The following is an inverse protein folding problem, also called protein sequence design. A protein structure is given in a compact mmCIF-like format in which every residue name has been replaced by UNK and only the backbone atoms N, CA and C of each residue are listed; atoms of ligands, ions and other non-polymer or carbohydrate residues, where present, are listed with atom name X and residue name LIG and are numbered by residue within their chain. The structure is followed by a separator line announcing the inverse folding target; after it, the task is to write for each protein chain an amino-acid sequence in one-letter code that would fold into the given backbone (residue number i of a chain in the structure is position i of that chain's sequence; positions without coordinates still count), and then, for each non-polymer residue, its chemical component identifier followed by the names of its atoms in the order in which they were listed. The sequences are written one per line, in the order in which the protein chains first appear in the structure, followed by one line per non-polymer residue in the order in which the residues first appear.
data_IF_824045474553
#
_entry.id   IF_824045474553
#
_cell.length_a   1.000
_cell.length_b   1.000
_cell.length_c   1.000
_cell.angle_alpha   90.00
_cell.angle_beta   90.00
_cell.angle_gamma   90.00
#
_symmetry.space_group_name_H-M   'P 1'
#
loop_
_entity.id
_entity.type
_entity.pdbx_description
1 polymer ?
#
# COMPACT_ATOMS: atom_id res chain seq x y z
N UNK A 1 43.12 -85.96 -23.75
CA UNK A 1 43.61 -84.60 -23.45
C UNK A 1 42.89 -83.03 -23.78
N UNK A 2 43.02 -82.72 -22.88
CA UNK A 2 42.08 -80.95 -22.24
C UNK A 2 43.09 -80.15 -21.91
N UNK A 3 43.47 -79.31 -22.66
CA UNK A 3 44.42 -78.25 -22.61
C UNK A 3 43.88 -77.32 -21.99
N UNK A 4 44.01 -77.29 -20.33
CA UNK A 4 44.01 -75.94 -19.63
C UNK A 4 44.75 -74.24 -19.91
N UNK A 5 43.61 -73.14 -20.51
CA UNK A 5 44.53 -72.44 -21.03
C UNK A 5 44.17 -71.20 -19.68
N UNK A 6 45.27 -70.74 -19.36
CA UNK A 6 45.96 -69.54 -18.28
C UNK A 6 45.59 -68.51 -18.72
N UNK A 7 44.32 -67.82 -18.36
CA UNK A 7 45.01 -66.53 -18.70
C UNK A 7 45.05 -65.75 -17.22
N UNK A 8 46.42 -65.26 -17.72
CA UNK A 8 47.19 -63.85 -16.65
C UNK A 8 46.37 -62.52 -16.82
N UNK A 9 45.80 -61.92 -15.50
CA UNK A 9 45.32 -61.21 -15.31
C UNK A 9 46.19 -59.77 -14.61
N UNK A 10 46.58 -59.18 -15.55
CA UNK A 10 47.22 -57.85 -15.04
C UNK A 10 46.62 -56.60 -14.37
N UNK A 11 46.73 -56.59 -12.90
CA UNK A 11 46.35 -55.88 -12.05
C UNK A 11 47.14 -54.49 -12.63
N UNK A 12 46.30 -53.56 -12.83
CA UNK A 12 46.99 -51.75 -13.34
C UNK A 12 46.85 -51.29 -11.48
N UNK A 13 47.15 -50.35 -11.35
CA UNK A 13 47.04 -49.08 -10.54
C UNK A 13 45.90 -48.68 -10.55
N UNK A 14 45.11 -48.60 -9.00
CA UNK A 14 43.55 -48.09 -8.80
C UNK A 14 44.28 -46.90 -8.48
N UNK A 15 43.69 -45.64 -9.38
CA UNK A 15 44.41 -44.25 -8.51
C UNK A 15 42.92 -44.16 -7.90
N UNK A 16 42.95 -43.47 -7.13
CA UNK A 16 41.91 -43.27 -5.93
C UNK A 16 41.92 -42.04 -6.43
N UNK A 17 40.89 -40.90 -7.04
CA UNK A 17 40.17 -39.75 -7.07
C UNK A 17 39.43 -39.39 -6.04
N UNK A 18 40.51 -38.55 -5.62
CA UNK A 18 40.12 -38.20 -4.26
C UNK A 18 39.05 -36.93 -4.59
N UNK A 19 37.86 -36.46 -4.84
CA UNK A 19 37.17 -35.36 -5.28
C UNK A 19 36.94 -34.95 -3.77
N UNK A 20 37.65 -33.92 -4.18
CA UNK A 20 37.49 -32.29 -2.85
C UNK A 20 35.67 -31.62 -3.36
N UNK A 21 35.16 -32.32 -2.54
CA UNK A 21 33.65 -31.45 -2.54
C UNK A 21 34.54 -30.43 -1.69
N UNK A 22 34.30 -29.07 -2.61
CA UNK A 22 34.01 -27.63 -2.46
C UNK A 22 32.49 -27.49 -2.11
N UNK A 23 32.31 -27.51 -0.32
CA UNK A 23 31.27 -26.71 0.35
C UNK A 23 31.55 -25.94 -0.07
N UNK A 24 30.78 -24.89 -1.02
CA UNK A 24 30.42 -23.78 -1.08
C UNK A 24 29.66 -23.20 0.02
N UNK A 25 30.03 -22.41 1.28
CA UNK A 25 29.06 -22.22 2.51
C UNK A 25 28.87 -21.05 2.04
N UNK A 26 27.48 -20.69 1.02
CA UNK A 26 27.23 -19.65 0.65
C UNK A 26 26.69 -19.08 1.89
N UNK A 27 27.28 -17.40 2.52
CA UNK A 27 26.82 -16.19 2.97
C UNK A 27 25.44 -16.57 2.45
N UNK A 28 24.35 -16.80 3.10
CA UNK A 28 22.97 -16.57 3.47
C UNK A 28 22.99 -15.25 3.98
N UNK A 29 22.30 -14.16 3.55
CA UNK A 29 22.25 -13.09 4.38
C UNK A 29 21.58 -13.65 5.75
N UNK A 30 21.75 -13.52 6.76
CA UNK A 30 20.92 -13.63 8.33
C UNK A 30 18.96 -13.10 7.69
N UNK A 31 18.34 -13.78 8.34
CA UNK A 31 17.10 -13.42 8.20
C UNK A 31 16.80 -11.82 9.23
N UNK A 32 16.21 -11.09 8.60
CA UNK A 32 16.17 -10.16 9.62
C UNK A 32 15.67 -10.69 10.80
N UNK A 33 16.10 -10.09 11.76
CA UNK A 33 15.30 -9.72 13.68
C UNK A 33 14.31 -9.32 12.98
N UNK A 34 13.11 -10.42 13.82
CA UNK A 34 11.95 -10.20 14.47
C UNK A 34 11.74 -8.90 15.00
N UNK A 35 12.32 -8.66 16.09
CA UNK A 35 12.22 -7.38 16.58
C UNK A 35 12.63 -5.96 15.80
N UNK A 36 13.69 -5.89 14.46
CA UNK A 36 14.28 -5.09 14.22
C UNK A 36 12.74 -4.85 12.98
N UNK A 37 12.26 -5.72 11.98
CA UNK A 37 11.18 -5.74 11.64
C UNK A 37 10.03 -4.96 11.95
N UNK A 38 9.40 -5.37 13.44
CA UNK A 38 8.57 -4.94 14.58
C UNK A 38 8.81 -3.07 14.51
N UNK A 39 9.98 -2.76 15.23
CA UNK A 39 10.41 -1.24 14.55
C UNK A 39 10.53 -0.78 13.67
N UNK A 40 10.85 -1.12 12.12
CA UNK A 40 10.62 -0.97 11.27
C UNK A 40 9.28 -0.56 11.00
N UNK A 41 7.98 -1.71 10.56
CA UNK A 41 7.02 -0.83 10.91
C UNK A 41 6.18 -0.23 11.49
N UNK A 42 6.44 -0.22 13.04
CA UNK A 42 5.89 1.14 13.97
C UNK A 42 5.88 2.43 13.27
N UNK A 43 7.26 2.46 12.88
CA UNK A 43 8.27 3.90 11.94
C UNK A 43 7.67 4.23 11.42
N UNK A 44 7.23 3.58 10.07
CA UNK A 44 6.38 3.72 8.69
C UNK A 44 4.97 3.88 9.27
N UNK A 45 4.62 3.13 10.24
CA UNK A 45 3.17 3.43 10.51
C UNK A 45 2.98 4.96 10.98
N UNK A 46 3.74 4.98 12.07
CA UNK A 46 3.98 6.55 12.47
C UNK A 46 4.43 8.03 11.08
N UNK A 47 4.91 7.33 10.40
CA UNK A 47 5.16 7.88 9.14
C UNK A 47 3.93 8.09 8.13
N UNK A 48 3.35 7.18 8.21
CA UNK A 48 1.74 7.25 7.31
C UNK A 48 0.95 8.09 7.95
N UNK A 49 0.79 7.61 9.44
CA UNK A 49 0.11 8.77 10.30
C UNK A 49 0.03 10.02 10.07
N UNK A 50 1.73 10.50 10.24
CA UNK A 50 1.84 12.22 10.31
C UNK A 50 1.40 12.56 8.36
N UNK A 51 1.65 12.02 7.74
CA UNK A 51 1.28 12.05 5.96
C UNK A 51 0.09 12.30 6.18
N UNK A 52 -1.31 11.11 6.71
CA UNK A 52 -2.45 11.81 6.26
C UNK A 52 -2.54 12.69 7.64
N UNK A 53 -2.56 12.95 8.85
CA UNK A 53 -2.94 14.22 9.54
C UNK A 53 -2.26 15.12 8.29
N UNK A 54 -1.42 15.28 7.73
CA UNK A 54 -0.81 16.35 7.06
C UNK A 54 -2.11 16.82 5.36
N UNK A 55 -2.24 15.40 5.00
CA UNK A 55 -3.26 15.49 4.17
C UNK A 55 -5.00 15.85 4.45
N UNK A 56 -5.18 15.91 5.72
CA UNK A 56 -6.63 16.39 6.31
C UNK A 56 -6.03 18.32 6.62
N UNK A 57 -4.89 18.46 6.68
CA UNK A 57 -4.89 19.85 6.71
C UNK A 57 -4.77 21.16 5.48
N UNK A 58 -4.53 20.09 4.19
CA UNK A 58 -4.19 20.18 2.83
C UNK A 58 -5.97 20.55 2.50
N UNK A 59 -6.64 19.55 3.20
CA UNK A 59 -8.26 19.67 2.73
C UNK A 59 -8.85 20.74 3.40
N UNK A 60 -8.90 20.88 4.51
CA UNK A 60 -9.24 21.99 5.38
C UNK A 60 -8.63 23.21 4.73
N UNK A 61 -7.12 23.15 4.38
CA UNK A 61 -6.98 24.37 3.93
C UNK A 61 -7.46 24.52 2.19
N UNK A 62 -8.08 23.73 1.57
CA UNK A 62 -9.03 24.11 0.45
C UNK A 62 -7.45 23.79 -0.76
N UNK A 63 -6.44 23.49 -0.39
CA UNK A 63 -5.42 23.25 -1.24
C UNK A 63 -5.21 21.60 -2.11
N UNK A 64 -5.53 22.41 -3.28
CA UNK A 64 -5.82 21.08 -4.35
C UNK A 64 -4.22 20.50 -4.69
N UNK A 65 -3.16 21.38 -4.93
CA UNK A 65 -2.08 20.68 -5.12
C UNK A 65 -1.03 20.34 -3.78
N UNK A 66 -1.69 20.76 -3.19
CA UNK A 66 -0.94 19.88 -1.47
C UNK A 66 -1.95 18.96 -1.27
N UNK A 67 -2.92 18.72 -1.27
CA UNK A 67 -3.73 17.13 -1.57
C UNK A 67 -3.36 16.35 -2.77
N UNK A 68 -3.00 17.00 -3.74
CA UNK A 68 -2.90 15.84 -5.12
C UNK A 68 -1.11 15.22 -4.91
N UNK A 69 -0.42 16.31 -4.06
CA UNK A 69 1.28 15.71 -3.40
C UNK A 69 1.21 14.71 -3.25
N UNK A 70 0.19 14.00 -2.32
CA UNK A 70 -0.08 12.32 -1.60
C UNK A 70 -0.21 11.48 -2.31
N UNK A 71 -0.75 11.51 -3.63
CA UNK A 71 -0.89 10.99 -4.26
C UNK A 71 0.04 10.17 -5.03
N UNK A 72 -0.08 8.81 -5.63
CA UNK A 72 1.12 8.45 -6.52
C UNK A 72 1.09 8.41 -7.82
N UNK A 73 2.03 8.21 -8.69
CA UNK A 73 1.45 8.92 -9.82
C UNK A 73 0.72 7.74 -10.73
N UNK A 74 0.49 6.28 -10.17
CA UNK A 74 -0.09 5.54 -10.29
C UNK A 74 -1.15 5.10 -9.46
N UNK A 75 -1.69 6.29 -8.62
CA UNK A 75 -2.85 5.68 -8.03
C UNK A 75 -4.20 5.72 -7.87
N UNK A 76 -4.94 5.57 -7.76
CA UNK A 76 -6.37 5.46 -8.23
C UNK A 76 -7.39 5.39 -7.14
N UNK A 77 -8.46 6.55 -7.44
CA UNK A 77 -9.00 6.88 -6.03
C UNK A 77 -10.57 6.39 -6.81
N UNK A 78 -11.52 5.72 -5.85
CA UNK A 78 -12.79 5.44 -5.59
C UNK A 78 -13.74 6.04 -5.14
N UNK A 79 -14.43 6.98 -5.79
CA UNK A 79 -15.26 8.48 -4.97
C UNK A 79 -16.56 7.75 -5.32
N UNK A 80 -17.51 7.39 -4.12
CA UNK A 80 -19.23 7.25 -4.24
C UNK A 80 -19.75 7.85 -5.35
N UNK A 81 -19.96 7.09 -5.96
CA UNK A 81 -21.22 7.30 -6.78
C UNK A 81 -20.75 8.22 -8.17
N UNK A 82 -19.37 7.91 -8.17
CA UNK A 82 -18.68 8.23 -9.09
C UNK A 82 -17.93 7.68 -10.23
N UNK A 83 -17.38 7.80 -11.52
CA UNK A 83 -16.47 7.11 -12.45
C UNK A 83 -15.25 6.91 -11.30
N UNK A 84 -14.59 5.41 -11.57
CA UNK A 84 -13.27 5.21 -11.04
C UNK A 84 -11.76 6.42 -11.34
N UNK A 85 -11.12 7.18 -10.67
CA UNK A 85 -10.46 8.21 -11.25
C UNK A 85 -8.99 7.67 -11.06
N UNK A 86 -8.29 7.04 -12.64
CA UNK A 86 -7.21 6.44 -12.79
C UNK A 86 -5.96 7.14 -13.54
N UNK A 87 -5.96 8.39 -13.47
CA UNK A 87 -5.57 8.89 -13.62
C UNK A 87 -5.14 10.17 -13.06
N UNK A 88 -3.64 10.98 -12.91
CA UNK A 88 -3.30 12.34 -12.18
C UNK A 88 -4.60 13.37 -12.74
N UNK A 89 -5.15 14.04 -13.79
CA UNK A 89 -6.09 14.73 -14.35
C UNK A 89 -7.45 14.26 -13.85
N UNK A 90 -7.74 12.83 -13.82
CA UNK A 90 -8.96 12.63 -12.91
C UNK A 90 -9.11 12.77 -11.89
N UNK A 91 -7.65 12.18 -11.21
CA UNK A 91 -7.89 12.46 -9.23
C UNK A 91 -7.98 13.69 -9.44
N UNK A 92 -7.54 14.70 -10.03
CA UNK A 92 -7.00 15.74 -9.72
C UNK A 92 -8.41 16.94 -10.03
N UNK A 93 -9.50 16.40 -11.07
CA UNK A 93 -10.81 17.20 -10.97
C UNK A 93 -11.72 16.82 -10.22
N UNK A 94 -11.57 15.34 -9.41
CA UNK A 94 -12.51 14.57 -8.65
C UNK A 94 -12.23 15.47 -7.38
N UNK A 95 -10.97 15.53 -7.14
CA UNK A 95 -10.68 16.36 -5.69
C UNK A 95 -11.13 17.99 -5.98
N UNK A 96 -10.43 18.59 -7.31
CA UNK A 96 -11.30 20.23 -7.20
C UNK A 96 -12.39 20.29 -7.02
N UNK A 97 -13.67 18.95 -7.23
CA UNK A 97 -15.29 19.24 -7.45
C UNK A 97 -15.36 19.04 -5.86
N UNK A 98 -14.34 18.35 -5.39
CA UNK A 98 -15.20 18.19 -3.64
C UNK A 98 -14.43 19.44 -3.01
N UNK A 99 -13.14 19.85 -2.93
CA UNK A 99 -12.64 20.91 -1.96
C UNK A 99 -13.32 22.30 -2.73
N UNK A 100 -13.99 21.89 -4.00
CA UNK A 100 -15.01 23.37 -4.26
C UNK A 100 -16.40 23.38 -3.75
N UNK A 101 -16.54 22.85 -3.48
CA UNK A 101 -18.20 22.18 -2.99
C UNK A 101 -18.37 23.71 -1.71
N UNK A 102 -19.60 24.27 -1.81
CA UNK A 102 -20.00 25.22 -1.03
C UNK A 102 -20.37 24.60 0.75
N UNK A 103 -19.97 25.31 1.31
CA UNK A 103 -20.10 25.21 2.65
C UNK A 103 -18.74 23.70 3.19
N UNK A 104 -18.36 23.54 2.51
CA UNK A 104 -17.64 22.25 2.87
C UNK A 104 -16.52 22.51 3.71
N UNK A 105 -16.56 21.51 4.79
CA UNK A 105 -15.92 21.46 6.05
C UNK A 105 -15.69 19.65 6.01
N UNK A 106 -14.28 19.67 5.93
CA UNK A 106 -13.68 18.02 6.01
C UNK A 106 -12.65 17.28 6.92
N UNK A 107 -13.10 16.14 7.36
CA UNK A 107 -12.36 15.98 8.28
C UNK A 107 -12.12 14.23 8.09
N UNK A 108 -11.06 13.79 9.13
CA UNK A 108 -11.28 12.36 8.74
C UNK A 108 -9.82 12.04 10.08
N UNK A 109 -10.04 10.88 10.53
CA UNK A 109 -8.97 10.65 11.60
C UNK A 109 -8.85 8.67 11.20
N UNK A 110 -7.51 8.79 11.33
CA UNK A 110 -7.08 6.65 11.28
C UNK A 110 -7.84 6.32 12.36
N UNK A 111 -8.42 5.21 12.23
CA UNK A 111 -8.75 4.14 13.08
C UNK A 111 -7.64 2.85 13.68
N UNK A 112 -6.70 2.91 12.46
CA UNK A 112 -6.25 1.61 12.35
C UNK A 112 -4.97 2.16 10.94
N UNK A 113 -3.69 1.97 11.16
CA UNK A 113 -2.76 1.96 10.32
C UNK A 113 -1.47 0.61 10.53
N UNK A 114 -1.71 -0.29 9.27
CA UNK A 114 -0.49 -1.20 9.73
C UNK A 114 0.00 -1.18 8.25
N UNK A 115 1.50 -1.76 8.52
CA UNK A 115 2.39 -2.07 7.29
C UNK A 115 2.40 -3.21 7.35
N UNK A 116 2.79 -3.70 5.85
CA UNK A 116 3.37 -5.28 5.52
C UNK A 116 4.86 -5.51 6.10
N UNK A 117 4.96 -6.72 6.55
CA UNK A 117 6.58 -6.85 7.09
C UNK A 117 7.47 -6.60 6.35
N UNK A 118 7.31 -6.54 5.07
CA UNK A 118 8.46 -6.56 3.81
C UNK A 118 8.74 -5.20 3.83
N UNK A 119 7.65 -4.03 4.63
CA UNK A 119 8.08 -1.98 4.77
C UNK A 119 7.50 -1.34 3.60
N UNK A 120 6.79 -1.84 2.50
CA UNK A 120 6.41 -1.59 1.15
C UNK A 120 4.93 -0.93 0.84
N UNK A 121 4.03 -1.67 1.46
CA UNK A 121 2.65 -1.31 1.73
C UNK A 121 2.54 -1.25 3.08
N UNK A 122 1.38 -0.34 3.27
CA UNK A 122 0.59 -0.01 4.20
C UNK A 122 -0.94 -0.10 3.79
N UNK A 123 -1.62 0.09 4.54
CA UNK A 123 -3.26 0.62 4.86
C UNK A 123 -3.57 1.13 6.12
N UNK A 124 -4.53 2.18 5.98
CA UNK A 124 -5.07 3.09 6.57
C UNK A 124 -6.24 2.59 6.71
N UNK A 125 -6.86 2.56 7.70
CA UNK A 125 -8.86 2.59 7.58
C UNK A 125 -9.11 3.64 9.17
N UNK A 126 -10.00 4.69 8.95
CA UNK A 126 -10.47 5.56 9.62
C UNK A 126 -12.11 5.85 9.03
N UNK A 127 -12.50 6.76 9.93
CA UNK A 127 -13.79 7.45 9.44
C UNK A 127 -13.51 9.17 9.55
N UNK A 128 -14.60 9.59 8.62
CA UNK A 128 -14.66 10.62 7.95
C UNK A 128 -15.80 11.77 8.96
N UNK A 129 -15.71 13.08 9.09
CA UNK A 129 -17.13 13.54 8.60
C UNK A 129 -16.99 14.93 7.82
N UNK A 130 -17.91 15.53 7.22
CA UNK A 130 -18.16 16.20 6.24
C UNK A 130 -19.50 16.94 6.27
N UNK A 131 -19.39 18.27 6.00
CA UNK A 131 -20.61 19.16 5.66
C UNK A 131 -20.49 20.01 4.86
N UNK A 132 -21.34 20.31 3.55
CA UNK A 132 -21.76 20.97 2.48
C UNK A 132 -22.78 21.52 2.56
N UNK A 133 -22.98 22.44 2.08
CA UNK A 133 -24.62 22.62 1.42
C UNK A 133 -25.17 22.16 0.65
N UNK A 134 -26.78 21.91 0.57
CA UNK A 134 -27.32 21.53 -0.27
C UNK A 134 -27.82 22.39 -1.54
N UNK A 135 -27.28 23.57 -1.74
CA UNK A 135 -28.08 23.81 -3.18
C UNK A 135 -28.79 24.89 -2.84
N UNK A 136 -29.37 25.02 -1.94
CA UNK A 136 -30.22 25.75 -0.91
C UNK A 136 -29.95 26.58 0.10
N UNK A 137 -28.22 26.64 0.40
CA UNK A 137 -27.28 26.94 1.33
C UNK A 137 -28.09 26.77 2.59
N UNK A 138 -28.48 24.99 3.38
CA UNK A 138 -28.74 24.43 4.09
C UNK A 138 -27.56 23.71 4.00
N UNK A 139 -27.59 23.42 5.53
CA UNK A 139 -25.59 22.69 5.90
C UNK A 139 -26.23 20.66 5.88
N UNK A 140 -25.64 20.17 4.89
CA UNK A 140 -25.93 18.82 4.88
C UNK A 140 -24.44 17.80 5.59
N UNK A 141 -25.08 17.56 6.46
CA UNK A 141 -23.43 16.37 7.27
C UNK A 141 -23.79 14.84 6.91
N UNK A 142 -22.87 14.50 6.55
CA UNK A 142 -22.26 12.88 6.02
C UNK A 142 -21.36 12.80 7.14
N UNK A 143 -21.41 11.48 7.14
CA UNK A 143 -19.86 10.19 7.94
C UNK A 143 -19.95 9.13 7.61
N UNK A 144 -18.75 8.27 7.57
CA UNK A 144 -18.53 7.39 7.24
C UNK A 144 -17.35 6.92 7.09
N UNK A 145 -16.54 6.19 6.48
CA UNK A 145 -15.29 5.54 6.68
C UNK A 145 -14.90 5.70 5.45
N UNK A 146 -13.59 5.55 5.50
CA UNK A 146 -12.35 5.93 4.65
C UNK A 146 -11.39 3.84 4.70
N UNK A 147 -10.91 3.83 3.32
CA UNK A 147 -9.58 3.05 3.81
C UNK A 147 -8.98 3.69 2.27
N UNK A 148 -7.48 3.42 2.81
CA UNK A 148 -6.50 4.55 2.37
C UNK A 148 -5.44 3.22 2.02
N UNK A 149 -4.73 2.77 0.54
CA UNK A 149 -3.27 1.75 0.65
C UNK A 149 -2.28 2.76 0.23
N UNK A 150 -1.61 3.01 0.98
CA UNK A 150 0.10 3.29 1.15
C UNK A 150 1.36 2.53 0.12
N UNK A 151 1.96 2.85 -0.59
CA UNK A 151 3.12 2.22 -0.52
C UNK A 151 3.97 3.44 -0.49
N UNK A 152 5.52 2.35 -0.08
CA UNK A 152 6.88 3.31 -0.18
C UNK A 152 7.15 3.12 -1.71
N UNK A 153 7.47 3.96 -2.13
CA UNK A 153 8.44 4.58 -3.83
C UNK A 153 9.74 4.30 -3.39
N UNK A 154 10.57 3.85 -4.67
CA UNK A 154 11.72 4.45 -4.67
C UNK A 154 12.61 5.03 -4.19
N UNK A 155 12.19 6.13 -4.24
CA UNK A 155 13.13 7.45 -3.14
C UNK A 155 12.62 7.12 -1.82
N UNK A 156 12.02 6.10 -0.95
CA UNK A 156 12.23 5.58 0.28
C UNK A 156 10.46 6.43 0.69
N UNK A 157 10.04 7.59 0.07
CA UNK A 157 8.32 7.88 0.55
C UNK A 157 7.28 7.31 0.26
N UNK A 158 6.39 7.48 1.16
CA UNK A 158 5.44 7.35 1.30
C UNK A 158 4.04 7.55 0.31
N UNK A 159 3.55 7.10 -0.51
CA UNK A 159 1.99 7.96 -1.44
C UNK A 159 0.85 7.04 -1.48
N UNK A 160 0.03 7.40 -1.04
CA UNK A 160 -1.56 7.23 -1.49
C UNK A 160 -1.54 6.37 -2.74
N UNK A 161 -1.91 4.92 -3.26
CA UNK A 161 -2.48 4.53 -4.46
C UNK A 161 -3.29 3.84 -4.30
N UNK A 162 -4.12 3.92 -3.58
CA UNK A 162 -5.96 3.81 -3.55
C UNK A 162 -6.36 4.41 -2.48
N UNK A 163 -7.51 5.17 -2.82
CA UNK A 163 -8.23 6.21 -1.74
C UNK A 163 -9.31 5.65 -2.07
N UNK A 164 -10.38 5.74 -0.60
CA UNK A 164 -11.45 5.57 -1.33
C UNK A 164 -12.59 5.40 0.01
N UNK A 165 -13.87 5.82 0.28
CA UNK A 165 -14.86 6.55 1.33
C UNK A 165 -15.96 6.39 0.81
N UNK A 166 -16.85 5.54 1.41
CA UNK A 166 -18.13 5.52 1.44
C UNK A 166 -19.21 6.18 3.03
N UNK A 167 -19.99 6.70 2.51
CA UNK A 167 -21.12 6.93 3.51
C UNK A 167 -21.45 6.05 4.34
N UNK A 168 -21.85 6.01 5.75
CA UNK A 168 -22.67 5.46 7.43
C UNK A 168 -24.47 5.91 6.69
N UNK A 169 -24.90 7.12 6.14
CA UNK A 169 -25.89 7.19 5.87
C UNK A 169 -26.76 6.52 4.69
N UNK A 170 -28.24 6.02 5.05
CA UNK A 170 -29.00 5.09 4.47
C UNK A 170 -28.79 5.75 2.67
N UNK A 171 -29.02 5.15 1.87
CA UNK A 171 -29.29 5.11 0.48
C UNK A 171 -30.67 5.47 -0.05
N UNK A 172 -30.82 7.03 -0.17
CA UNK A 172 -32.40 7.62 -0.39
C UNK A 172 -32.98 6.68 -1.12
N UNK A 173 -34.19 6.06 -0.43
CA UNK A 173 -35.22 5.58 -1.24
C UNK A 173 -35.62 5.96 -2.25
N UNK A 174 -35.59 5.94 -3.50
CA UNK A 174 -36.53 6.44 -4.77
C UNK A 174 -38.15 6.17 -4.10
N UNK A 175 -39.02 6.72 -3.87
CA UNK A 175 -40.43 6.65 -4.13
C UNK A 175 -40.96 6.71 -5.06
N UNK A 176 -40.15 5.81 -6.36
CA UNK A 176 -41.04 5.50 -7.39
C UNK A 176 -42.46 6.30 -7.73
N UNK A 177 -42.47 7.15 -7.90
CA UNK A 177 -44.19 7.35 -8.55
C UNK A 177 -44.47 6.87 -9.80
#
# INVERSE_FOLDING_TARGET
MQKVCITTVKTGPLLLGMALLFAAAGCQPAAPDAAAIAKAQAADEATIRQLDADWVKAGAAKNIDGWDAFYADDAVVLPPNQPIANDKAAIRRSVAGLLTLPGLSLSWQPTKVEVSKSGDLGYLHGTYQMSMDDGKGQPVHDTGKILEIWKKQPDGKWKCIVDTWNSDLPVPTSTAK
#
